data_IF_534208674154
#
_entry.id   IF_534208674154
#
_cell.length_a   1.000
_cell.length_b   1.000
_cell.length_c   1.000
_cell.angle_alpha   90.00
_cell.angle_beta   90.00
_cell.angle_gamma   90.00
#
_symmetry.space_group_name_H-M   'P 1'
#
loop_
_entity.id
_entity.type
_entity.pdbx_description
1 polymer ?
#
# COMPACT_ATOMS: atom_id res chain seq x y z
N UNK A 1 -7.12 7.80 7.65
CA UNK A 1 -8.31 8.54 8.09
C UNK A 1 -8.82 7.71 9.31
N UNK A 2 -9.45 8.89 9.93
CA UNK A 2 -10.28 8.80 11.40
C UNK A 2 -11.94 8.62 11.29
N UNK A 3 -12.01 7.87 12.30
CA UNK A 3 -13.56 7.45 12.25
C UNK A 3 -14.67 8.84 12.66
N UNK A 4 -14.15 10.20 11.95
CA UNK A 4 -14.80 11.41 11.87
C UNK A 4 -15.26 11.27 9.79
N UNK A 5 -14.59 10.69 9.75
CA UNK A 5 -14.38 10.65 8.14
C UNK A 5 -14.98 9.32 7.68
N UNK A 6 -15.17 8.36 8.37
CA UNK A 6 -16.87 7.11 7.77
C UNK A 6 -17.48 7.54 7.39
N UNK A 7 -18.54 9.11 7.49
CA UNK A 7 -19.90 8.71 6.90
C UNK A 7 -19.10 9.83 5.70
N UNK A 8 -18.07 10.47 5.65
CA UNK A 8 -17.98 11.10 4.38
C UNK A 8 -17.43 9.28 3.14
N UNK A 9 -16.83 8.76 3.84
CA UNK A 9 -16.13 7.40 3.32
C UNK A 9 -17.14 7.06 2.49
N UNK A 10 -18.24 6.29 3.53
CA UNK A 10 -19.58 6.05 2.98
C UNK A 10 -20.29 6.71 2.10
N UNK A 11 -20.49 8.16 2.16
CA UNK A 11 -21.50 8.33 1.15
C UNK A 11 -20.43 8.63 0.03
N UNK A 12 -19.03 8.54 -0.07
CA UNK A 12 -18.69 8.39 -1.66
C UNK A 12 -18.69 7.27 -2.49
N UNK A 13 -18.13 6.37 -1.30
CA UNK A 13 -18.25 4.72 -1.66
C UNK A 13 -19.81 4.37 -2.66
N UNK A 14 -20.87 5.42 -1.83
CA UNK A 14 -22.37 5.18 -2.66
C UNK A 14 -22.20 5.64 -3.62
N UNK A 15 -21.93 6.86 -3.64
CA UNK A 15 -21.83 7.46 -4.72
C UNK A 15 -21.17 7.95 -5.91
N UNK A 16 -20.16 9.07 -6.03
CA UNK A 16 -19.04 9.04 -7.06
C UNK A 16 -18.28 8.16 -7.46
N UNK A 17 -17.64 6.83 -6.13
CA UNK A 17 -16.48 6.57 -6.04
C UNK A 17 -17.59 4.89 -6.16
N UNK A 18 -18.53 5.10 -6.12
CA UNK A 18 -19.69 3.46 -6.26
C UNK A 18 -18.31 2.50 -7.12
N UNK A 19 -18.38 3.02 -8.60
CA UNK A 19 -17.82 2.17 -9.57
C UNK A 19 -16.39 1.57 -8.94
N UNK A 20 -16.07 2.27 -8.89
CA UNK A 20 -14.17 2.05 -7.96
C UNK A 20 -14.98 0.54 -6.97
N UNK A 21 -15.17 0.89 -6.14
CA UNK A 21 -15.62 0.42 -4.68
C UNK A 21 -16.46 -1.35 -5.23
N UNK A 22 -17.17 -1.22 -6.24
CA UNK A 22 -17.85 -2.47 -6.76
C UNK A 22 -17.15 -3.11 -7.51
N UNK A 23 -16.02 -2.32 -8.07
CA UNK A 23 -14.98 -3.13 -9.53
C UNK A 23 -14.37 -3.90 -8.34
N UNK A 24 -13.97 -3.12 -7.16
CA UNK A 24 -12.48 -4.02 -6.25
C UNK A 24 -13.46 -5.04 -5.48
N UNK A 25 -14.79 -5.01 -5.49
CA UNK A 25 -15.62 -5.81 -4.94
C UNK A 25 -15.72 -7.34 -5.77
N UNK A 26 -15.75 -6.68 -6.90
CA UNK A 26 -16.10 -7.80 -7.94
C UNK A 26 -14.68 -8.95 -7.90
N UNK A 27 -13.45 -8.07 -8.14
CA UNK A 27 -12.25 -8.68 -8.10
C UNK A 27 -11.83 -9.84 -7.57
N UNK A 28 -12.47 -9.03 -5.80
CA UNK A 28 -11.82 -10.32 -4.97
C UNK A 28 -13.35 -10.96 -4.25
N UNK A 29 -14.58 -10.99 -4.71
CA UNK A 29 -15.67 -11.53 -4.92
C UNK A 29 -15.26 -13.09 -4.44
N UNK A 30 -14.62 -13.90 -5.07
CA UNK A 30 -14.32 -15.45 -4.63
C UNK A 30 -13.45 -15.55 -3.71
N UNK A 31 -13.08 -14.55 -3.07
CA UNK A 31 -12.52 -14.92 -1.74
C UNK A 31 -13.06 -14.40 -0.47
N UNK A 32 -14.51 -13.63 -0.46
CA UNK A 32 -15.16 -13.30 -0.09
C UNK A 32 -16.24 -14.27 1.01
N UNK A 33 -16.01 -14.05 2.27
CA UNK A 33 -15.91 -15.34 3.46
C UNK A 33 -15.16 -16.73 3.36
N UNK A 34 -14.29 -16.84 2.15
CA UNK A 34 -12.91 -17.79 2.57
C UNK A 34 -12.49 -17.66 3.56
N UNK A 35 -12.23 -19.33 3.80
CA UNK A 35 -11.15 -19.10 5.49
C UNK A 35 -9.55 -18.81 4.60
N UNK A 36 -8.90 -18.30 5.60
CA UNK A 36 -7.59 -17.66 5.32
C UNK A 36 -6.71 -19.16 4.91
N UNK A 37 -6.20 -18.96 3.17
CA UNK A 37 -5.22 -19.93 3.08
C UNK A 37 -4.38 -20.11 3.54
N UNK A 38 -4.30 -21.69 4.28
CA UNK A 38 -3.46 -22.30 4.61
C UNK A 38 -2.81 -23.48 3.50
N UNK A 39 -1.66 -23.60 3.53
CA UNK A 39 -0.49 -22.35 3.29
C UNK A 39 -0.81 -21.49 3.18
N UNK A 40 -0.59 -20.04 3.69
CA UNK A 40 -0.17 -18.72 2.63
C UNK A 40 0.67 -19.20 1.61
N UNK A 41 0.38 -18.60 0.28
CA UNK A 41 1.08 -18.51 -0.99
C UNK A 41 2.40 -18.02 -0.93
N UNK A 42 3.65 -18.67 -0.99
CA UNK A 42 4.80 -18.50 -1.21
C UNK A 42 5.29 -17.65 -2.20
N UNK A 43 4.52 -17.97 -3.58
CA UNK A 43 4.79 -16.92 -4.53
C UNK A 43 4.49 -15.57 -4.25
N UNK A 44 5.23 -14.80 -4.67
CA UNK A 44 5.58 -13.11 -4.51
C UNK A 44 3.88 -12.91 -4.97
N UNK A 45 3.27 -13.28 -6.47
CA UNK A 45 2.57 -12.93 -7.32
C UNK A 45 1.18 -13.17 -6.48
N UNK A 46 0.71 -14.40 -5.56
CA UNK A 46 0.07 -14.73 -5.25
C UNK A 46 -0.13 -13.87 -3.47
N UNK A 47 0.87 -13.23 -3.18
CA UNK A 47 1.10 -12.79 -1.55
C UNK A 47 0.63 -11.11 -1.83
N UNK A 48 0.67 -10.77 -2.98
CA UNK A 48 0.28 -9.47 -3.72
C UNK A 48 -1.23 -9.18 -3.41
N UNK A 49 -1.85 -10.71 -3.54
CA UNK A 49 -3.32 -10.76 -3.67
C UNK A 49 -3.86 -10.82 -2.13
N UNK A 50 -2.91 -11.16 -0.94
CA UNK A 50 -3.23 -10.99 0.18
C UNK A 50 -3.36 -9.46 0.63
N UNK A 51 -2.17 -8.92 0.67
CA UNK A 51 -2.74 -7.34 0.39
C UNK A 51 -3.54 -6.92 0.03
N UNK A 52 -3.63 -6.88 -0.94
CA UNK A 52 -4.69 -6.37 -2.14
C UNK A 52 -6.18 -6.92 -1.56
N UNK A 53 -6.47 -7.65 -1.14
CA UNK A 53 -7.12 -8.45 -0.89
C UNK A 53 -7.96 -7.89 1.01
N UNK A 54 -7.17 -8.13 1.60
CA UNK A 54 -6.81 -7.42 2.82
C UNK A 54 -7.56 -6.10 2.54
N UNK A 55 -7.11 -5.28 1.91
CA UNK A 55 -7.43 -3.75 2.04
C UNK A 55 -8.54 -3.57 1.15
N UNK A 56 -9.20 -4.46 0.31
CA UNK A 56 -10.27 -4.36 -0.19
C UNK A 56 -11.37 -4.82 0.45
N UNK A 57 -11.31 -5.79 1.65
CA UNK A 57 -11.97 -5.98 2.42
C UNK A 57 -12.46 -5.34 3.55
N UNK A 58 -11.03 -4.89 3.82
CA UNK A 58 -11.24 -3.25 4.69
C UNK A 58 -11.80 -2.09 4.16
N UNK A 59 -11.84 -2.04 2.89
CA UNK A 59 -12.24 -0.97 2.38
C UNK A 59 -13.91 -1.42 2.43
N UNK A 60 -14.34 -2.48 1.98
CA UNK A 60 -15.93 -2.63 2.06
C UNK A 60 -16.43 -2.99 3.68
N UNK A 61 -15.67 -3.34 4.55
CA UNK A 61 -16.43 -3.07 5.98
C UNK A 61 -16.58 -1.72 6.34
N UNK A 62 -15.36 -0.84 5.82
CA UNK A 62 -16.05 0.46 6.46
C UNK A 62 -16.41 1.00 5.40
N UNK A 63 -16.71 1.12 3.73
CA UNK A 63 -17.50 2.10 3.41
C UNK A 63 -19.05 1.57 3.36
N UNK A 64 -18.86 0.27 3.19
CA UNK A 64 -20.15 -0.72 2.54
C UNK A 64 -20.70 -1.10 3.88
N UNK A 65 -20.08 -1.06 5.29
CA UNK A 65 -20.55 -2.02 6.43
C UNK A 65 -20.90 -3.49 6.36
N UNK A 66 -19.87 -4.24 5.32
CA UNK A 66 -19.99 -5.30 5.01
C UNK A 66 -19.30 -6.03 5.74
N UNK A 67 -20.59 -6.88 6.46
CA UNK A 67 -19.74 -7.95 7.66
C UNK A 67 -19.36 -9.08 6.90
N UNK A 68 -19.51 -9.63 5.86
CA UNK A 68 -18.90 -10.94 5.53
C UNK A 68 -17.40 -10.37 5.43
N UNK A 69 -17.41 -9.33 4.82
CA UNK A 69 -15.88 -8.46 4.42
C UNK A 69 -15.16 -8.16 5.71
N UNK A 70 -15.91 -8.12 6.66
CA UNK A 70 -15.00 -7.36 8.17
C UNK A 70 -14.88 -9.07 8.45
N UNK A 71 -15.36 -9.95 8.47
CA UNK A 71 -14.94 -11.08 9.33
C UNK A 71 -14.10 -11.99 8.38
N UNK A 72 -13.78 -11.57 7.12
CA UNK A 72 -13.35 -12.59 5.98
C UNK A 72 -11.48 -11.56 6.51
N UNK A 73 -11.38 -10.25 5.95
CA UNK A 73 -10.17 -9.60 6.86
C UNK A 73 -9.90 -10.24 8.50
N UNK A 74 -10.22 -10.36 9.23
CA UNK A 74 -10.31 -10.33 10.37
C UNK A 74 -9.53 -12.10 10.31
N UNK A 75 -10.76 -13.00 9.70
CA UNK A 75 -9.88 -14.09 9.83
C UNK A 75 -8.24 -14.51 9.31
N UNK A 76 -8.27 -13.50 7.92
CA UNK A 76 -7.18 -13.67 7.19
C UNK A 76 -5.95 -13.01 8.15
N UNK A 77 -6.45 -11.77 9.14
CA UNK A 77 -5.14 -11.05 9.86
C UNK A 77 -4.51 -11.96 10.91
N UNK A 78 -5.94 -13.42 11.24
CA UNK A 78 -5.46 -13.59 12.58
C UNK A 78 -4.42 -14.79 11.92
N UNK A 79 -4.73 -15.68 10.57
CA UNK A 79 -4.40 -16.55 10.16
C UNK A 79 -2.94 -16.09 9.44
N UNK A 80 -2.98 -15.13 9.03
CA UNK A 80 -1.48 -14.31 8.95
C UNK A 80 -0.54 -14.19 9.83
N UNK A 81 -0.76 -13.70 11.17
CA UNK A 81 -0.64 -13.47 12.32
C UNK A 81 -0.18 -15.02 13.18
N UNK A 82 -0.50 -16.53 12.96
CA UNK A 82 0.06 -17.38 13.15
C UNK A 82 0.24 -18.06 12.18
N UNK A 83 1.50 -18.34 10.76
CA UNK A 83 1.48 -18.65 9.90
C UNK A 83 2.94 -18.14 9.58
N UNK A 84 3.41 -17.14 9.99
CA UNK A 84 4.80 -16.29 10.49
C UNK A 84 5.73 -16.75 8.90
N UNK A 85 5.01 -15.96 8.04
CA UNK A 85 5.04 -16.19 6.70
C UNK A 85 6.12 -15.41 6.24
N UNK A 86 6.71 -14.72 7.23
CA UNK A 86 7.94 -13.01 6.29
C UNK A 86 9.29 -13.91 6.55
N UNK A 87 9.59 -15.24 6.53
CA UNK A 87 10.56 -15.78 6.44
C UNK A 87 11.18 -16.62 4.67
N UNK A 88 9.84 -16.39 4.12
CA UNK A 88 10.12 -17.17 3.11
C UNK A 88 10.43 -16.76 1.48
N UNK A 89 9.91 -15.46 1.31
CA UNK A 89 10.21 -14.13 0.12
C UNK A 89 10.70 -13.38 0.44
N UNK A 90 11.01 -12.77 -0.84
CA UNK A 90 11.64 -11.09 -0.35
C UNK A 90 10.48 -10.01 -0.18
N UNK A 91 9.36 -10.06 -1.50
CA UNK A 91 8.44 -9.12 -1.43
C UNK A 91 6.96 -9.75 -0.58
N UNK A 92 7.13 -10.95 -0.76
CA UNK A 92 5.47 -11.54 0.22
C UNK A 92 5.44 -11.12 1.52
N UNK A 93 6.78 -11.10 2.42
CA UNK A 93 6.64 -10.62 4.16
C UNK A 93 6.01 -9.25 3.61
N UNK A 94 6.27 -8.49 2.94
CA UNK A 94 6.23 -6.72 3.15
C UNK A 94 4.94 -6.90 2.67
N UNK A 95 4.78 -7.52 1.57
CA UNK A 95 3.02 -7.56 1.49
C UNK A 95 1.92 -7.68 2.31
N UNK A 96 1.85 -9.01 2.98
CA UNK A 96 1.14 -9.37 3.99
C UNK A 96 1.75 -8.34 5.59
N UNK A 97 2.87 -8.01 5.28
CA UNK A 97 3.11 -6.94 6.54
C UNK A 97 2.17 -5.70 6.70
N UNK A 98 1.95 -5.26 4.98
CA UNK A 98 1.24 -4.43 4.78
C UNK A 98 0.03 -4.31 5.11
N UNK A 99 -0.62 -5.55 4.24
CA UNK A 99 -2.18 -5.82 4.77
C UNK A 99 -2.44 -6.30 6.04
N UNK A 100 -1.29 -6.83 7.03
CA UNK A 100 -2.09 -7.06 8.33
C UNK A 100 -1.92 -5.69 9.55
N UNK A 101 -0.91 -4.87 8.92
CA UNK A 101 -0.84 -4.05 9.55
C UNK A 101 -1.95 -2.92 9.52
N UNK A 102 -2.35 -2.64 8.23
CA UNK A 102 -4.10 -1.88 7.70
C UNK A 102 -4.71 -2.27 8.34
N UNK A 103 -5.18 -3.63 8.13
CA UNK A 103 -6.34 -4.70 8.91
C UNK A 103 -6.45 -4.45 10.48
N UNK A 104 -5.26 -4.49 10.90
CA UNK A 104 -5.01 -4.01 12.63
C UNK A 104 -5.63 -2.81 12.73
N UNK A 105 -5.18 -1.78 12.11
CA UNK A 105 -5.70 -0.34 12.30
C UNK A 105 -7.25 -0.22 12.20
N UNK A 106 -7.75 -0.26 10.89
CA UNK A 106 -8.99 -0.06 10.67
C UNK A 106 -9.74 -1.08 11.08
N UNK A 107 -9.98 -2.41 11.50
CA UNK A 107 -10.32 -3.47 12.02
C UNK A 107 -10.13 -3.21 13.84
N UNK A 108 -9.57 -2.36 14.57
CA UNK A 108 -9.25 -2.41 15.88
C UNK A 108 -10.47 -2.42 16.72
N UNK A 109 -11.14 -1.88 17.06
CA UNK A 109 -12.09 -2.33 18.05
C UNK A 109 -13.28 -3.27 17.55
N UNK A 110 -12.95 -3.91 16.10
CA UNK A 110 -13.56 -5.34 15.68
C UNK A 110 -12.58 -6.40 16.39
N UNK A 111 -11.63 -6.45 16.66
CA UNK A 111 -10.77 -7.25 17.66
C UNK A 111 -10.84 -7.23 18.92
N UNK A 112 -10.70 -8.62 19.98
CA UNK A 112 -10.87 -9.09 21.35
C UNK A 112 -9.64 -8.64 21.47
N UNK A 113 -9.12 -8.66 22.94
CA UNK A 113 -7.89 -7.83 23.64
C UNK A 113 -6.92 -8.71 22.96
N UNK A 114 -7.31 -10.34 22.96
CA UNK A 114 -6.08 -11.47 22.87
C UNK A 114 -5.79 -10.96 21.45
N UNK A 115 -7.07 -10.95 20.47
CA UNK A 115 -6.34 -10.78 18.91
C UNK A 115 -5.96 -9.97 18.55
N UNK A 116 -5.77 -8.54 19.61
CA UNK A 116 -4.58 -7.44 19.47
C UNK A 116 -3.72 -7.74 19.66
N UNK A 117 -3.50 -8.71 20.85
CA UNK A 117 -2.26 -9.07 21.02
C UNK A 117 -1.20 -9.79 20.29
N UNK A 118 -2.37 -11.11 19.75
CA UNK A 118 -1.47 -11.92 18.71
C UNK A 118 -0.80 -11.40 17.58
N UNK A 119 -2.15 -10.35 17.07
CA UNK A 119 -1.45 -9.34 16.26
C UNK A 119 -0.51 -8.15 16.38
N UNK A 120 -0.39 -7.61 17.27
CA UNK A 120 1.01 -7.15 17.81
C UNK A 120 2.31 -7.50 17.51
N UNK A 121 2.13 -8.73 18.30
CA UNK A 121 3.14 -9.75 18.39
C UNK A 121 3.70 -10.29 16.77
N UNK A 122 3.14 -10.25 15.81
CA UNK A 122 3.19 -10.64 14.49
C UNK A 122 3.50 -9.36 13.22
N UNK A 123 3.16 -8.18 14.11
CA UNK A 123 3.48 -6.92 12.83
C UNK A 123 4.64 -6.99 13.96
N UNK A 124 4.86 -6.95 15.02
CA UNK A 124 6.52 -6.57 15.87
C UNK A 124 7.49 -7.56 15.28
N UNK A 125 7.25 -8.54 14.76
CA UNK A 125 7.52 -9.51 14.50
C UNK A 125 8.49 -9.52 13.47
N UNK A 126 7.47 -9.31 12.22
CA UNK A 126 7.28 -8.84 10.88
C UNK A 126 8.09 -7.68 10.69
N UNK A 127 8.32 -6.58 11.32
CA UNK A 127 8.60 -5.34 11.91
C UNK A 127 9.80 -5.48 11.70
N UNK A 128 10.59 -6.23 12.73
CA UNK A 128 11.48 -6.63 13.14
C UNK A 128 12.45 -7.50 12.08
N UNK A 129 12.02 -8.35 11.61
CA UNK A 129 12.68 -9.23 10.22
C UNK A 129 13.00 -7.85 9.28
N UNK A 130 11.73 -6.91 9.23
CA UNK A 130 12.15 -5.88 7.79
C UNK A 130 13.72 -4.82 8.08
N UNK A 131 13.48 -4.63 9.20
CA UNK A 131 14.82 -3.65 9.55
C UNK A 131 16.04 -4.51 9.83
N UNK A 132 16.00 -5.68 10.06
CA UNK A 132 17.22 -6.69 9.65
C UNK A 132 17.54 -6.48 8.45
N UNK A 133 16.43 -6.64 7.62
CA UNK A 133 16.70 -6.62 5.76
C UNK A 133 17.43 -5.24 5.71
N UNK A 134 17.02 -4.15 6.04
CA UNK A 134 17.04 -3.09 6.00
C UNK A 134 18.98 -2.50 6.23
N UNK A 135 19.68 -3.59 6.63
CA UNK A 135 20.84 -3.59 7.04
C UNK A 135 22.21 -4.65 6.26
N UNK A 136 20.90 -5.59 5.29
CA UNK A 136 21.20 -6.45 4.84
C UNK A 136 22.20 -5.85 2.99
N UNK A 137 23.49 -6.26 2.87
CA UNK A 137 23.78 -5.74 1.85
C UNK A 137 22.77 -6.01 0.51
N UNK A 138 22.18 -5.97 0.01
CA UNK A 138 21.33 -6.50 -1.40
C UNK A 138 21.25 -5.03 -2.42
N UNK A 139 21.46 -5.88 -3.62
CA UNK A 139 21.54 -4.40 -4.48
C UNK A 139 20.04 -3.44 -4.66
N UNK A 140 18.72 -3.92 -3.80
CA UNK A 140 17.76 -2.60 -3.48
C UNK A 140 17.91 -1.94 -2.20
N UNK A 141 18.91 -2.93 -1.32
CA UNK A 141 19.56 -1.93 -0.10
C UNK A 141 19.42 -0.18 -0.28
N UNK A 142 20.28 0.20 -1.03
CA UNK A 142 20.37 1.51 -1.48
C UNK A 142 20.09 1.94 -2.23
N UNK A 143 18.68 1.30 -3.17
CA UNK A 143 18.36 1.96 -4.58
C UNK A 143 17.12 2.33 -4.07
N UNK A 144 16.84 3.84 -3.73
CA UNK A 144 15.43 4.01 -3.42
C UNK A 144 14.43 4.43 -4.85
N UNK A 145 15.00 4.13 -5.18
CA UNK A 145 14.00 4.22 -6.45
C UNK A 145 13.63 2.77 -7.38
N UNK A 146 14.05 1.47 -6.33
CA UNK A 146 13.96 0.42 -6.71
C UNK A 146 12.71 0.07 -5.99
N UNK A 147 11.69 -0.82 -6.45
CA UNK A 147 10.31 -1.23 -6.07
C UNK A 147 10.68 -2.08 -5.02
N UNK A 148 11.26 -2.48 -5.05
CA UNK A 148 12.00 -3.72 -3.19
C UNK A 148 12.09 -3.16 -2.05
N UNK A 149 12.60 -1.58 -2.51
CA UNK A 149 13.21 -0.88 -1.88
C UNK A 149 11.77 -0.48 -1.23
N UNK A 150 10.77 0.48 -2.03
CA UNK A 150 9.61 0.93 -2.11
C UNK A 150 8.81 0.18 -1.15
N UNK A 151 8.25 -0.83 -1.34
CA UNK A 151 7.52 -2.01 -0.79
C UNK A 151 7.91 -2.31 0.39
N UNK A 152 9.13 -2.50 0.72
CA UNK A 152 10.31 -2.93 2.10
C UNK A 152 9.78 -1.65 3.08
N UNK A 153 10.04 -0.49 2.73
CA UNK A 153 9.53 1.04 3.59
C UNK A 153 7.95 1.24 3.44
N UNK A 154 7.56 0.97 2.86
CA UNK A 154 6.11 0.64 3.21
C UNK A 154 5.51 0.18 3.89
N UNK A 155 5.64 -0.89 4.16
CA UNK A 155 5.62 -2.24 5.27
C UNK A 155 5.78 -1.65 6.63
N UNK A 156 7.10 -1.42 6.79
CA UNK A 156 7.76 -0.86 7.58
C UNK A 156 6.96 0.33 8.59
N UNK A 157 6.61 1.44 7.63
CA UNK A 157 6.08 2.30 7.69
C UNK A 157 4.30 1.97 8.52
N UNK A 158 3.62 1.33 7.59
CA UNK A 158 2.52 0.79 7.80
C UNK A 158 2.56 -0.11 9.13
N UNK A 159 3.24 -0.91 9.21
CA UNK A 159 3.72 -2.00 10.91
C UNK A 159 4.19 -0.82 11.97
N UNK A 160 4.89 0.01 11.83
CA UNK A 160 5.21 0.79 12.46
C UNK A 160 4.21 2.07 13.20
N UNK A 161 3.30 2.29 12.26
CA UNK A 161 2.29 3.13 13.10
C UNK A 161 0.91 2.40 13.29
N UNK A 162 0.73 1.14 12.52
CA UNK A 162 -0.15 0.45 13.02
C UNK A 162 -0.11 0.35 14.67
N UNK A 163 0.85 -0.15 15.65
CA UNK A 163 1.36 -0.37 16.40
C UNK A 163 1.76 0.18 17.40
N UNK A 164 2.01 2.05 17.04
CA UNK A 164 2.87 3.06 17.95
C UNK A 164 2.09 3.56 19.18
N UNK A 165 2.58 2.92 20.36
CA UNK A 165 1.83 3.23 21.44
C UNK A 165 1.17 2.53 22.16
N UNK A 166 0.37 1.28 21.24
CA UNK A 166 -0.06 0.39 21.91
C UNK A 166 -0.06 -0.36 23.61
N UNK A 167 1.28 -0.62 23.16
CA UNK A 167 1.74 -1.79 24.11
C UNK A 167 3.22 -1.16 24.23
N UNK A 168 3.17 -0.65 25.73
CA UNK A 168 4.76 -0.58 25.79
C UNK A 168 6.05 -0.97 26.47
N UNK A 169 5.83 -2.56 25.78
CA UNK A 169 6.60 -3.67 25.67
C UNK A 169 7.24 -3.54 24.40
N UNK A 170 6.65 -3.36 23.59
CA UNK A 170 7.47 -2.57 22.17
C UNK A 170 7.91 -1.19 22.35
N UNK A 171 9.03 -1.16 21.88
CA UNK A 171 9.56 0.21 21.47
C UNK A 171 9.66 0.02 19.85
N UNK A 172 8.23 0.86 19.38
CA UNK A 172 8.18 1.34 18.00
C UNK A 172 9.28 2.35 17.93
N UNK A 173 9.13 3.24 18.39
CA UNK A 173 9.75 4.55 17.90
C UNK A 173 11.31 4.56 17.28
N UNK A 174 11.87 3.78 17.83
CA UNK A 174 13.00 3.29 16.43
C UNK A 174 13.09 3.09 14.77
N UNK A 175 11.84 2.08 15.04
CA UNK A 175 11.44 1.77 13.49
C UNK A 175 10.69 2.86 13.19
N UNK A 176 9.86 3.58 13.52
CA UNK A 176 9.07 4.66 13.15
C UNK A 176 9.68 5.91 12.63
N UNK A 177 10.87 6.12 13.24
CA UNK A 177 11.52 7.30 12.79
C UNK A 177 12.56 6.60 11.82
N UNK A 178 13.17 5.41 11.93
CA UNK A 178 13.07 4.73 10.38
C UNK A 178 12.90 4.55 9.34
N UNK A 179 11.55 4.65 9.13
CA UNK A 179 10.73 4.59 8.65
C UNK A 179 10.68 5.72 7.87
N UNK A 180 10.06 6.85 8.65
CA UNK A 180 10.24 8.45 7.85
C UNK A 180 11.60 8.96 7.83
N UNK A 181 12.57 8.38 7.61
CA UNK A 181 14.07 8.77 7.28
C UNK A 181 13.54 7.80 5.99
N UNK A 182 13.65 6.75 6.21
CA UNK A 182 13.53 5.91 4.10
C UNK A 182 12.38 6.54 3.64
N UNK A 183 11.16 7.09 3.65
CA UNK A 183 10.46 8.13 3.03
C UNK A 183 11.22 9.13 2.30
N UNK A 184 11.56 9.85 3.26
CA UNK A 184 12.56 11.02 2.71
C UNK A 184 13.62 10.61 1.70
N UNK A 185 14.37 9.61 1.79
CA UNK A 185 15.25 9.62 0.97
C UNK A 185 14.60 9.11 -0.21
N UNK A 186 13.65 8.46 -0.21
CA UNK A 186 13.06 7.90 -1.10
C UNK A 186 12.80 9.29 -2.12
N UNK A 187 12.12 10.08 -1.38
CA UNK A 187 11.53 11.53 -2.10
C UNK A 187 13.18 12.06 -2.57
N UNK A 188 14.32 12.41 -2.08
CA UNK A 188 15.02 12.89 -2.07
C UNK A 188 16.13 12.38 -3.09
N UNK A 189 15.45 11.04 -3.85
CA UNK A 189 16.43 10.26 -5.02
C UNK A 189 15.24 10.32 -6.10
N UNK A 190 14.16 10.58 -5.82
CA UNK A 190 13.08 10.83 -7.13
C UNK A 190 13.48 12.26 -7.66
N UNK A 191 13.80 11.64 -8.96
CA UNK A 191 13.46 12.65 -10.03
C UNK A 191 12.50 13.72 -10.29
N UNK A 192 12.52 15.15 -10.17
CA UNK A 192 11.69 16.12 -9.82
C UNK A 192 10.80 15.95 -11.18
N UNK A 193 10.62 15.44 -12.38
CA UNK A 193 9.89 15.10 -13.76
C UNK A 193 9.24 14.21 -13.63
N UNK A 194 9.33 13.39 -12.25
CA UNK A 194 8.07 12.34 -12.46
C UNK A 194 8.78 11.04 -12.41
N UNK A 195 9.45 10.62 -13.56
CA UNK A 195 10.29 9.71 -13.98
C UNK A 195 10.68 8.50 -13.12
N UNK A 196 10.71 6.96 -13.35
CA UNK A 196 11.24 6.20 -12.61
C UNK A 196 12.27 4.98 -13.46
N UNK A 197 12.86 5.16 -12.56
CA UNK A 197 14.61 4.40 -13.54
C UNK A 197 14.10 2.92 -13.60
N UNK A 198 12.99 2.31 -13.21
CA UNK A 198 12.52 0.96 -13.75
C UNK A 198 11.31 0.80 -14.74
N UNK A 199 11.05 1.97 -15.62
CA UNK A 199 10.61 1.79 -16.47
C UNK A 199 8.82 2.16 -16.28
N UNK A 200 8.08 2.60 -16.86
CA UNK A 200 6.64 2.57 -17.24
C UNK A 200 5.77 1.30 -16.10
N UNK A 201 6.56 0.60 -16.74
CA UNK A 201 5.92 -1.14 -15.84
C UNK A 201 5.84 -1.02 -14.13
N UNK A 202 7.26 -0.93 -13.58
CA UNK A 202 7.58 -0.86 -12.34
C UNK A 202 7.05 0.91 -11.92
N UNK A 203 6.68 1.25 -12.75
CA UNK A 203 6.33 2.31 -11.72
C UNK A 203 4.70 2.29 -11.42
N UNK A 204 4.42 1.11 -12.53
CA UNK A 204 2.74 1.05 -12.15
C UNK A 204 2.75 0.06 -10.49
N UNK A 205 3.88 -0.61 -10.82
CA UNK A 205 3.77 -1.56 -9.92
C UNK A 205 3.89 -1.16 -8.50
N UNK A 206 5.37 0.05 -8.60
CA UNK A 206 5.71 0.24 -7.41
C UNK A 206 5.04 1.41 -6.77
N UNK A 207 4.81 2.63 -7.62
CA UNK A 207 4.68 3.81 -7.40
C UNK A 207 3.20 3.97 -6.53
N UNK A 208 2.40 3.13 -6.26
CA UNK A 208 1.26 2.84 -5.55
C UNK A 208 2.35 2.56 -3.76
N UNK A 209 2.87 1.95 -3.38
CA UNK A 209 3.53 2.10 -2.50
C UNK A 209 4.35 3.51 -1.82
N UNK A 210 5.08 3.82 -2.81
CA UNK A 210 5.20 5.34 -2.64
C UNK A 210 4.31 6.72 -2.37
N UNK A 211 2.86 6.36 -2.81
CA UNK A 211 1.87 7.28 -2.76
C UNK A 211 1.75 6.71 -0.97
N UNK A 212 1.32 5.61 -1.35
CA UNK A 212 0.87 5.12 0.34
C UNK A 212 1.82 5.55 1.79
N UNK A 213 2.84 5.50 1.51
CA UNK A 213 3.71 5.89 2.63
C UNK A 213 4.18 6.98 2.92
N UNK A 214 4.44 7.97 1.38
CA UNK A 214 4.24 9.52 1.85
C UNK A 214 3.17 10.12 2.66
N UNK A 215 1.65 9.91 1.93
CA UNK A 215 0.68 9.94 2.57
C UNK A 215 0.10 9.97 4.19
N UNK A 216 0.82 8.31 4.40
CA UNK A 216 0.93 8.41 5.77
C UNK A 216 1.57 8.69 6.90
N UNK A 217 3.08 9.38 6.10
CA UNK A 217 4.39 10.12 6.69
C UNK A 217 3.64 11.58 6.79
N UNK A 218 2.99 12.41 6.09
CA UNK A 218 2.19 13.32 6.27
C UNK A 218 0.98 13.25 6.94
N UNK A 219 0.10 12.12 7.08
CA UNK A 219 -0.80 12.22 8.26
C UNK A 219 0.02 11.58 9.39
N UNK A 220 1.17 11.43 9.73
CA UNK A 220 2.03 11.24 11.30
C UNK A 220 2.58 12.27 11.77
N UNK A 221 3.03 13.05 10.49
CA UNK A 221 3.94 13.93 11.19
C UNK A 221 3.61 15.34 10.83
N UNK A 222 2.54 15.25 10.01
CA UNK A 222 1.83 16.93 9.97
C UNK A 222 2.82 17.49 8.85
N UNK A 223 3.69 17.33 8.49
CA UNK A 223 4.55 17.72 7.08
C UNK A 223 3.64 18.00 5.78
N UNK A 224 3.56 18.63 5.16
CA UNK A 224 3.57 18.67 3.29
C UNK A 224 4.79 18.24 2.91
N UNK A 225 4.64 16.74 2.19
CA UNK A 225 5.68 15.72 1.56
C UNK A 225 5.43 16.07 0.08
N UNK A 226 3.95 15.70 0.19
CA UNK A 226 3.71 16.16 -1.29
C UNK A 226 4.28 17.33 -2.09
N UNK A 227 4.03 18.57 -1.62
CA UNK A 227 4.04 20.18 -1.54
C UNK A 227 5.52 20.28 -1.56
N UNK A 228 6.81 19.44 -1.14
CA UNK A 228 8.03 19.91 -1.16
C UNK A 228 8.48 18.89 -2.00
N UNK A 229 8.44 17.99 -2.81
CA UNK A 229 9.15 16.99 -3.81
C UNK A 229 8.16 17.16 -4.97
N UNK A 230 8.78 17.94 -5.91
CA UNK A 230 7.92 17.82 -6.94
C UNK A 230 7.64 16.71 -8.27
N UNK A 231 8.31 15.68 -6.96
CA UNK A 231 8.03 13.73 -8.01
C UNK A 231 6.56 13.42 -7.74
N UNK A 232 6.20 13.84 -6.64
CA UNK A 232 5.08 13.82 -5.78
C UNK A 232 3.93 14.03 -7.24
N UNK A 233 4.03 15.15 -7.20
CA UNK A 233 3.25 16.25 -8.37
C UNK A 233 3.15 15.91 -10.03
N UNK A 234 4.43 15.45 -10.14
CA UNK A 234 4.65 15.22 -11.61
C UNK A 234 5.03 13.97 -11.83
N UNK A 235 4.55 12.86 -11.23
CA UNK A 235 5.16 11.39 -10.85
C UNK A 235 3.76 10.67 -12.39
N UNK A 236 2.71 11.35 -12.26
CA UNK A 236 1.42 10.93 -13.10
C UNK A 236 1.67 11.57 -14.61
N UNK A 237 2.76 12.68 -14.69
CA UNK A 237 2.87 13.09 -16.10
C UNK A 237 3.67 11.88 -16.85
N UNK A 238 4.97 11.54 -16.32
CA UNK A 238 5.64 10.01 -16.61
C UNK A 238 4.76 9.02 -17.39
N UNK A 239 3.92 8.26 -16.10
CA UNK A 239 2.93 7.43 -17.03
C UNK A 239 2.28 7.88 -18.20
N UNK A 240 1.80 9.19 -18.25
CA UNK A 240 1.05 9.74 -19.34
C UNK A 240 1.50 9.79 -20.76
N UNK A 241 3.16 10.31 -20.51
CA UNK A 241 3.42 10.59 -21.57
C UNK A 241 4.48 8.83 -22.48
N UNK A 242 4.30 8.39 -21.02
CA UNK A 242 4.98 7.29 -21.34
C UNK A 242 4.22 6.02 -22.26
N UNK A 243 2.60 6.78 -22.14
CA UNK A 243 1.57 5.53 -22.90
C UNK A 243 0.94 5.95 -24.55
N UNK A 244 1.16 4.90 -24.96
CA UNK A 244 1.16 4.77 -26.72
C UNK A 244 -0.59 5.88 -27.18
N UNK A 245 -0.21 6.48 -27.84
CA UNK A 245 -1.33 6.69 -28.85
C UNK A 245 -2.03 5.84 -28.59
N UNK A 246 -3.37 6.35 -28.71
CA UNK A 246 -4.50 5.23 -28.42
C UNK A 246 -5.17 4.77 -26.89
N UNK A 247 -3.96 4.93 -26.28
CA UNK A 247 -4.56 4.58 -24.55
C UNK A 247 -4.24 2.96 -24.53
N UNK A 248 -4.12 2.04 -25.17
CA UNK A 248 -3.44 0.68 -25.28
C UNK A 248 -2.36 0.10 -24.97
N UNK A 249 -1.42 0.48 -24.88
CA UNK A 249 -0.26 0.32 -24.48
C UNK A 249 1.03 0.96 -23.87
N UNK A 250 1.71 0.62 -23.55
CA UNK A 250 2.69 1.80 -23.02
C UNK A 250 4.28 1.87 -23.45
N UNK A 251 5.08 2.45 -24.04
CA UNK A 251 6.43 1.90 -24.24
C UNK A 251 7.13 1.24 -23.39
N UNK A 252 7.70 0.75 -23.87
CA UNK A 252 8.82 -0.93 -23.38
C UNK A 252 9.54 -0.41 -22.93
N UNK A 253 9.86 -0.03 -21.62
CA UNK A 253 11.72 0.52 -21.06
C UNK A 253 11.50 -0.09 -19.58
N UNK A 254 12.48 -0.40 -19.74
CA UNK A 254 12.84 -1.11 -18.19
C UNK A 254 12.59 -2.93 -18.65
N UNK A 255 12.14 -3.69 -17.61
CA UNK A 255 11.99 -4.69 -17.59
C UNK A 255 10.28 -4.90 -17.18
N UNK A 256 9.61 -3.96 -17.22
CA UNK A 256 8.63 -4.15 -16.88
C UNK A 256 7.24 -4.22 -18.12
N UNK A 257 8.03 -4.48 -19.26
CA UNK A 257 7.35 -4.75 -19.95
C UNK A 257 5.78 -3.60 -21.10
N UNK A 258 5.55 -3.59 -21.72
CA UNK A 258 4.54 -3.18 -22.62
C UNK A 258 3.06 -3.51 -22.01
N UNK A 259 2.17 -2.88 -21.93
CA UNK A 259 0.70 -3.55 -21.07
C UNK A 259 -0.20 -2.12 -21.21
N UNK A 260 -1.54 -2.36 -21.55
CA UNK A 260 -2.55 -1.27 -21.59
C UNK A 260 -2.45 -1.00 -19.88
N UNK A 261 -2.99 0.36 -19.83
CA UNK A 261 -2.32 1.02 -18.72
C UNK A 261 -4.04 0.61 -17.36
N UNK A 262 -3.91 -0.55 -16.77
CA UNK A 262 -5.00 -0.78 -16.00
C UNK A 262 -5.02 -0.12 -14.70
N UNK A 263 -4.31 -0.14 -13.95
CA UNK A 263 -4.15 0.45 -12.64
C UNK A 263 -4.01 1.77 -12.49
N UNK A 264 -4.71 2.65 -12.76
CA UNK A 264 -4.67 3.86 -12.41
C UNK A 264 -4.87 4.65 -10.78
N UNK A 265 -4.53 3.99 -9.90
CA UNK A 265 -4.86 4.16 -8.55
C UNK A 265 -3.86 5.62 -8.52
N UNK A 266 -2.75 5.03 -8.35
CA UNK A 266 -1.75 5.85 -8.21
C UNK A 266 -1.18 6.95 -9.19
N UNK A 267 -2.32 6.90 -10.73
CA UNK A 267 -2.25 8.31 -11.36
C UNK A 267 -3.54 8.86 -10.75
N UNK A 268 -4.43 8.32 -10.51
CA UNK A 268 -5.56 9.62 -9.93
C UNK A 268 -4.97 10.11 -8.54
N UNK A 269 -4.73 9.51 -7.81
CA UNK A 269 -3.74 9.64 -6.58
C UNK A 269 -2.89 11.04 -7.30
N UNK A 270 -2.06 11.00 -7.41
CA UNK A 270 -0.70 11.67 -8.60
C UNK A 270 -1.73 13.14 -8.81
N UNK A 271 -2.64 13.42 -10.24
CA UNK A 271 -3.68 13.59 -10.82
C UNK A 271 -4.03 14.58 -9.60
N UNK A 272 -4.71 14.38 -8.22
CA UNK A 272 -5.77 14.94 -7.24
C UNK A 272 -4.48 15.60 -6.52
N UNK A 273 -3.35 15.21 -6.28
CA UNK A 273 -2.38 16.27 -5.08
C UNK A 273 -1.53 17.39 -6.35
N UNK A 274 -1.77 16.66 -7.52
CA UNK A 274 -1.01 18.19 -8.19
C UNK A 274 -2.35 19.37 -8.63
N UNK A 275 -3.38 18.95 -9.00
CA UNK A 275 -4.61 19.67 -9.01
C UNK A 275 -4.66 19.89 -10.70
N UNK A 276 -3.76 19.66 -11.68
CA UNK A 276 -3.66 19.92 -12.95
C UNK A 276 -5.38 19.48 -13.30
N UNK A 277 -5.58 20.63 -14.07
CA UNK A 277 -6.81 20.35 -15.10
C UNK A 277 -6.56 19.82 -16.40
N UNK A 278 -5.94 19.87 -16.62
CA UNK A 278 -5.01 18.87 -17.78
C UNK A 278 -5.30 17.98 -17.39
N UNK A 279 -4.46 16.86 -16.51
CA UNK A 279 -4.49 15.60 -16.12
C UNK A 279 -5.89 14.89 -16.18
N UNK A 280 -6.68 15.79 -15.18
CA UNK A 280 -7.99 15.58 -14.94
C UNK A 280 -8.45 15.15 -15.91
N UNK A 281 -8.57 16.13 -17.32
CA UNK A 281 -9.87 16.10 -18.31
C UNK A 281 -8.96 14.68 -19.09
N UNK A 282 -8.19 14.28 -19.22
CA UNK A 282 -7.27 13.07 -19.60
C UNK A 282 -7.73 12.07 -19.26
N UNK A 283 -7.87 11.93 -18.08
CA UNK A 283 -8.38 10.68 -16.78
C UNK A 283 -9.79 10.82 -17.08
N UNK A 284 -10.48 11.47 -16.83
CA UNK A 284 -12.30 11.70 -17.58
C UNK A 284 -12.26 10.99 -18.57
N UNK A 285 -11.83 10.66 -19.52
CA UNK A 285 -11.76 10.48 -20.82
C UNK A 285 -10.72 9.01 -21.36
N UNK A 286 -10.04 8.85 -20.13
CA UNK A 286 -9.57 7.65 -20.16
C UNK A 286 -10.16 6.41 -19.77
#
# INVERSE_FOLDING_TARGET
FTAADIPLLQQRANGEAKFFVDAARSDFAGYLGDPYPNPFPTDWKQSLYGDWALVTFDMLAVTRNDTTARNTAKNWALGLAADRWWVKDDLAPMDALSGLSMTYDVLYHHFTEAERAQLRAAIWDGMTYIRGRTFIDQYWTHDYQNNHAHNRINAMAMAAFAIYGDDPAYNVQPYADLAIQQIRNVLEWAPDDGSQHEGPGYWLFGHHWVVRMVHLAEHVTGENLVGQYPHMTNAHLFRLYMTTPGWNDTFNIGDGGGGAPNNVTAMVRGIADAQDPWSTTVLRNW
#
